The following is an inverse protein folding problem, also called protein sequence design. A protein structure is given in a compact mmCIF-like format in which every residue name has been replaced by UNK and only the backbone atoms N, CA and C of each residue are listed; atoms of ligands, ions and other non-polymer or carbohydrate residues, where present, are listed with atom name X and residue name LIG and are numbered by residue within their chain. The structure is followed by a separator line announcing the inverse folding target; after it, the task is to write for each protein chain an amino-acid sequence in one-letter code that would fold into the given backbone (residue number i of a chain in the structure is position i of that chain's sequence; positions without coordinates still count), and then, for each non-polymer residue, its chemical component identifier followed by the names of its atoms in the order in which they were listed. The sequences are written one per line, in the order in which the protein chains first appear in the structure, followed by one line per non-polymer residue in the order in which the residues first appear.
data_IF_893567955008
#
_entry.id   IF_893567955008
#
_cell.length_a   1.000
_cell.length_b   1.000
_cell.length_c   1.000
_cell.angle_alpha   90.00
_cell.angle_beta   90.00
_cell.angle_gamma   90.00
#
_symmetry.space_group_name_H-M   'P 1'
#
loop_
_entity.id
_entity.type
_entity.pdbx_description
1 polymer ?
#
# COMPACT_ATOMS: atom_id res chain seq x y z
N UNK A 1 -2.87 -8.87 -24.66
CA UNK A 1 -3.51 -8.01 -25.16
C UNK A 1 -2.29 -6.89 -24.78
N UNK A 2 -2.17 -6.03 -25.70
CA UNK A 2 -1.14 -4.92 -25.60
C UNK A 2 -1.54 -4.00 -25.45
N UNK A 3 -1.04 -2.56 -24.38
CA UNK A 3 -1.65 -1.28 -24.61
C UNK A 3 -0.56 -0.14 -24.83
N UNK A 4 -0.97 0.74 -25.75
CA UNK A 4 -0.18 1.81 -26.52
C UNK A 4 -0.52 3.26 -25.40
N UNK A 5 0.29 3.73 -24.11
CA UNK A 5 -0.26 4.66 -23.65
C UNK A 5 1.58 5.52 -23.19
N UNK A 6 1.22 6.72 -23.12
CA UNK A 6 2.57 7.41 -22.92
C UNK A 6 3.51 6.70 -21.93
N UNK A 7 4.90 7.09 -21.40
CA UNK A 7 4.89 7.04 -20.06
C UNK A 7 4.83 7.44 -19.15
N UNK A 8 4.19 8.91 -19.34
CA UNK A 8 3.67 9.49 -18.24
C UNK A 8 2.12 8.51 -17.61
N UNK A 9 1.51 8.68 -18.55
CA UNK A 9 0.03 7.58 -18.41
C UNK A 9 0.27 6.52 -17.60
N UNK A 10 1.45 5.29 -18.04
CA UNK A 10 2.30 4.44 -17.75
C UNK A 10 2.42 4.56 -15.94
N UNK A 11 3.28 5.70 -15.65
CA UNK A 11 3.74 5.88 -14.26
C UNK A 11 2.69 6.33 -13.08
N UNK A 12 1.44 6.83 -13.93
CA UNK A 12 0.52 7.28 -13.25
C UNK A 12 -0.24 5.88 -12.84
N UNK A 13 -0.55 5.17 -13.89
CA UNK A 13 -1.21 3.48 -13.48
C UNK A 13 -0.27 2.73 -12.38
N UNK A 14 1.01 2.86 -12.81
CA UNK A 14 2.05 2.09 -11.63
C UNK A 14 2.25 2.48 -10.40
N UNK A 15 1.73 3.77 -10.42
CA UNK A 15 1.71 4.52 -8.77
C UNK A 15 0.51 3.84 -7.76
N UNK A 16 -0.67 3.59 -8.65
CA UNK A 16 -1.27 2.67 -7.60
C UNK A 16 -1.12 0.86 -8.09
N UNK A 17 -1.04 0.68 -9.59
CA UNK A 17 -0.88 -1.20 -9.49
C UNK A 17 -0.07 -1.50 -8.97
N UNK A 18 1.57 -1.21 -8.77
CA UNK A 18 2.90 -1.34 -8.67
C UNK A 18 2.89 -0.85 -7.04
N UNK A 19 3.57 0.37 -6.74
CA UNK A 19 4.11 0.93 -6.04
C UNK A 19 2.99 1.31 -4.60
N UNK A 20 1.91 1.19 -4.79
CA UNK A 20 0.57 0.86 -3.95
C UNK A 20 0.46 -0.50 -3.33
N UNK A 21 -0.11 -1.26 -4.77
CA UNK A 21 -0.04 -2.67 -4.32
C UNK A 21 0.96 -3.35 -3.53
N UNK A 22 2.03 -3.11 -3.95
CA UNK A 22 4.01 -3.58 -2.96
C UNK A 22 3.65 -3.27 -1.66
N UNK A 23 3.37 -1.76 -1.12
CA UNK A 23 3.13 -1.16 -0.23
C UNK A 23 2.40 -1.81 0.91
N UNK A 24 0.92 -2.36 0.26
CA UNK A 24 -0.23 -2.98 1.17
C UNK A 24 0.43 -4.25 1.25
N UNK A 25 0.68 -5.05 0.39
CA UNK A 25 1.64 -6.37 0.84
C UNK A 25 2.58 -6.44 1.35
N UNK A 26 3.60 -5.64 1.58
CA UNK A 26 4.72 -5.89 2.03
C UNK A 26 4.14 -5.59 3.73
N UNK A 27 2.73 -4.53 3.94
CA UNK A 27 2.51 -4.09 5.22
C UNK A 27 1.99 -5.72 5.93
N UNK A 28 1.07 -6.07 5.02
CA UNK A 28 0.47 -7.54 5.23
C UNK A 28 1.31 -8.40 5.44
N UNK A 29 2.28 -8.59 5.10
CA UNK A 29 3.67 -9.40 5.45
C UNK A 29 3.96 -8.95 6.49
N UNK A 30 4.68 -8.01 7.22
CA UNK A 30 4.75 -7.57 8.02
C UNK A 30 4.34 -7.63 9.45
N UNK A 31 2.87 -7.66 8.94
CA UNK A 31 1.75 -8.18 10.28
C UNK A 31 1.48 -9.73 10.22
N UNK A 32 2.18 -10.26 9.32
CA UNK A 32 2.17 -12.06 9.60
C UNK A 32 0.55 -12.30 9.46
N UNK A 33 -0.41 -11.41 8.55
CA UNK A 33 -1.87 -12.19 8.32
C UNK A 33 -1.63 -13.64 7.73
N UNK A 34 -1.05 -14.01 7.16
CA UNK A 34 -0.85 -15.69 7.00
C UNK A 34 -0.61 -16.64 7.55
N UNK A 35 -0.28 -16.01 9.04
CA UNK A 35 -0.05 -17.36 9.93
C UNK A 35 -0.92 -17.00 10.85
N UNK A 36 -2.32 -16.81 10.63
CA UNK A 36 -3.28 -16.52 11.30
C UNK A 36 -3.96 -18.12 12.05
N UNK A 37 -4.73 -18.86 12.64
CA UNK A 37 -5.13 -19.97 13.28
C UNK A 37 -6.25 -20.07 12.06
N UNK A 38 -7.30 -19.28 12.15
CA UNK A 38 -8.30 -19.13 11.24
C UNK A 38 -8.29 -18.35 9.92
N UNK A 39 -8.48 -18.45 8.79
CA UNK A 39 -8.05 -17.98 7.36
C UNK A 39 -9.18 -18.19 6.98
N UNK A 40 -9.98 -16.63 6.54
CA UNK A 40 -11.29 -16.84 5.30
C UNK A 40 -10.83 -16.49 4.44
N UNK A 41 -11.54 -16.72 3.43
CA UNK A 41 -11.27 -17.26 1.89
C UNK A 41 -10.92 -15.57 1.09
N UNK A 42 -11.62 -14.40 1.86
CA UNK A 42 -10.88 -13.23 2.20
C UNK A 42 -9.54 -12.45 1.99
N UNK A 43 -9.59 -13.22 3.42
CA UNK A 43 -7.76 -13.02 3.80
C UNK A 43 -6.79 -13.94 3.28
N UNK A 44 -7.09 -14.93 2.60
CA UNK A 44 -6.19 -16.06 1.88
C UNK A 44 -5.44 -14.91 0.50
N UNK A 45 -6.14 -14.06 -0.06
CA UNK A 45 -6.49 -13.38 -1.07
C UNK A 45 -5.58 -12.29 -1.08
N UNK A 46 -5.72 -11.48 -0.09
CA UNK A 46 -4.49 -10.37 0.94
C UNK A 46 -3.40 -11.28 1.19
N UNK A 47 -3.26 -12.61 1.41
CA UNK A 47 -2.10 -13.36 2.27
C UNK A 47 -0.98 -13.34 0.37
N UNK A 48 -2.04 -14.36 -0.47
CA UNK A 48 -1.27 -14.14 -1.74
C UNK A 48 -0.64 -12.54 -1.84
N UNK A 49 -1.43 -11.62 -2.54
CA UNK A 49 -0.80 -10.29 -2.70
C UNK A 49 0.52 -10.15 -1.99
N UNK A 50 0.35 -10.46 -0.42
CA UNK A 50 1.56 -10.35 0.60
C UNK A 50 2.99 -11.17 0.34
N UNK A 51 2.75 -12.27 -0.54
CA UNK A 51 3.45 -13.26 -0.64
C UNK A 51 4.62 -12.61 -1.88
N UNK A 52 3.73 -12.12 -2.98
CA UNK A 52 4.15 -11.73 -3.90
C UNK A 52 5.20 -10.14 -3.67
N UNK A 53 4.27 -9.67 -3.00
CA UNK A 53 5.28 -8.40 -2.81
C UNK A 53 6.63 -8.35 -1.68
N UNK A 54 6.55 -9.44 -0.99
CA UNK A 54 7.56 -10.12 -0.58
C UNK A 54 8.91 -10.46 -0.84
N UNK A 55 8.56 -11.03 -2.03
CA UNK A 55 9.37 -11.74 -2.99
C UNK A 55 10.38 -10.88 -3.60
N UNK A 56 9.77 -9.57 -3.77
CA UNK A 56 10.74 -8.53 -4.53
C UNK A 56 11.90 -7.87 -3.58
N UNK A 57 13.34 -7.35 -3.94
CA UNK A 57 14.32 -6.58 -2.87
C UNK A 57 13.88 -5.66 -2.52
N UNK A 58 14.23 -5.73 -1.57
CA UNK A 58 14.06 -4.36 -0.55
C UNK A 58 14.24 -3.01 -1.62
N UNK A 59 15.69 -3.34 -2.26
CA UNK A 59 15.98 -2.03 -3.63
C UNK A 59 14.90 -1.58 -4.14
N UNK A 60 14.33 -2.59 -4.96
CA UNK A 60 12.96 -2.85 -6.03
C UNK A 60 12.01 -2.16 -5.44
N UNK A 61 11.73 -2.55 -4.20
CA UNK A 61 10.70 -1.47 -3.92
C UNK A 61 10.97 -0.42 -3.55
N UNK A 62 12.10 0.30 -3.18
CA UNK A 62 12.63 1.59 -3.02
C UNK A 62 12.52 2.55 -4.17
N UNK A 63 12.87 1.48 -5.55
CA UNK A 63 13.22 2.20 -6.77
C UNK A 63 11.70 2.17 -7.65
N UNK A 64 10.28 1.52 -6.72
CA UNK A 64 9.59 1.92 -7.40
C UNK A 64 8.87 3.71 -6.95
N UNK A 65 9.36 4.31 -5.44
CA UNK A 65 9.46 5.35 -5.14
C UNK A 65 10.56 6.72 -5.67
N UNK A 66 11.49 5.94 -5.42
CA UNK A 66 12.58 6.69 -6.29
C UNK A 66 12.27 7.39 -7.40
N UNK A 67 11.62 6.25 -8.69
CA UNK A 67 11.77 6.67 -10.20
C UNK A 67 10.30 7.29 -10.68
N UNK A 68 9.35 6.36 -10.24
CA UNK A 68 7.64 7.24 -9.93
C UNK A 68 7.34 8.29 -9.46
N UNK A 69 7.03 9.48 -10.17
CA UNK A 69 7.14 11.11 -9.40
C UNK A 69 5.89 10.62 -8.80
N UNK A 70 4.58 9.79 -9.15
CA UNK A 70 3.57 9.68 -8.73
C UNK A 70 3.08 8.70 -7.54
N UNK A 71 4.02 8.00 -7.34
CA UNK A 71 4.02 6.98 -6.32
C UNK A 71 4.21 7.83 -5.15
N UNK A 72 4.46 8.46 -4.07
CA UNK A 72 4.94 9.06 -3.50
C UNK A 72 3.24 9.98 -2.73
N UNK A 73 2.71 11.11 -4.04
CA UNK A 73 1.45 11.32 -3.23
C UNK A 73 0.13 10.09 -3.21
N UNK A 74 0.33 9.49 -4.26
CA UNK A 74 -0.61 7.87 -4.05
C UNK A 74 -0.52 7.08 -2.78
N UNK A 75 0.83 7.30 -2.05
CA UNK A 75 0.95 6.90 -0.88
C UNK A 75 0.28 7.84 0.05
N UNK A 76 0.41 8.64 0.03
CA UNK A 76 -0.09 9.72 1.18
C UNK A 76 -1.47 10.13 1.03
N UNK A 77 -2.10 9.73 -0.29
CA UNK A 77 -3.91 9.72 -0.42
C UNK A 77 -4.03 8.87 0.11
N UNK A 78 -3.31 7.45 0.01
CA UNK A 78 -3.85 5.67 0.74
C UNK A 78 -3.51 6.52 2.39
N UNK A 79 -2.98 7.21 3.23
CA UNK A 79 -2.53 6.77 4.36
C UNK A 79 -3.25 7.61 4.90
N UNK A 80 -3.68 9.18 4.33
CA UNK A 80 -5.08 10.17 4.88
C UNK A 80 -6.15 9.03 4.53
N UNK A 81 -6.72 8.90 3.28
CA UNK A 81 -7.99 7.79 3.32
C UNK A 81 -7.92 6.69 4.98
N UNK A 82 -6.51 6.21 4.94
CA UNK A 82 -6.87 4.57 5.44
C UNK A 82 -6.86 5.41 7.30
N UNK A 83 -6.52 6.66 7.57
CA UNK A 83 -6.96 7.19 8.62
C UNK A 83 -8.37 7.68 8.66
N UNK A 84 -8.75 8.40 7.73
CA UNK A 84 -10.43 8.65 7.83
C UNK A 84 -11.34 7.67 8.18
N UNK A 85 -11.25 6.58 7.54
CA UNK A 85 -11.65 4.95 7.56
C UNK A 85 -11.59 4.57 9.20
N UNK A 86 -10.57 4.97 9.95
CA UNK A 86 -10.26 4.63 10.85
C UNK A 86 -10.94 5.36 11.85
N UNK A 87 -11.64 6.48 11.67
CA UNK A 87 -12.48 7.77 12.40
C UNK A 87 -13.79 7.14 12.90
N UNK A 88 -14.66 6.56 11.33
CA UNK A 88 -15.84 6.16 11.61
C UNK A 88 -16.04 4.92 12.84
N UNK A 89 -14.38 4.22 13.51
CA UNK A 89 -14.90 3.45 14.39
C UNK A 89 -14.51 4.35 15.37
N UNK A 90 -13.79 5.28 15.34
CA UNK A 90 -13.71 6.04 16.83
C UNK A 90 -13.27 7.71 16.74
N UNK A 91 -14.47 8.56 16.28
CA UNK A 91 -14.57 9.79 16.08
C UNK A 91 -14.19 10.59 16.82
N UNK A 92 -12.84 10.90 16.52
CA UNK A 92 -12.30 12.58 17.33
C UNK A 92 -10.75 11.70 18.44
N UNK A 93 -10.34 10.73 17.88
CA UNK A 93 -9.28 10.22 18.77
C UNK A 93 -7.43 11.15 17.90
N UNK A 94 -7.76 11.25 17.00
CA UNK A 94 -6.46 11.37 16.42
C UNK A 94 -6.21 12.92 16.73
N UNK A 95 -6.92 13.87 16.81
CA UNK A 95 -6.78 15.25 17.28
C UNK A 95 -5.74 15.72 18.67
N UNK A 96 -5.18 14.29 18.97
CA UNK A 96 -4.19 14.79 20.11
C UNK A 96 -2.42 14.34 19.72
N UNK A 97 -2.46 14.31 18.49
CA UNK A 97 -0.73 14.18 17.77
C UNK A 97 -0.29 15.66 17.15
N UNK A 98 -0.71 16.79 17.42
CA UNK A 98 -0.13 18.16 17.18
C UNK A 98 -0.10 18.76 17.80
N UNK A 99 0.75 18.48 19.29
CA UNK A 99 1.24 19.43 19.95
C UNK A 99 2.26 18.29 21.25
N UNK A 100 3.32 18.15 20.81
CA UNK A 100 4.72 18.65 21.69
C UNK A 100 5.98 18.97 20.47
N UNK A 101 5.84 20.38 20.47
CA UNK A 101 7.46 21.11 21.18
C UNK A 101 8.46 20.76 20.33
#
# INVERSE_FOLDING_TARGET
RVLNISADEHDRMMAYNLSLIHHLGRTFHKMQIGKLPLIMANLERMNHISRIAANDTEELFQDFYRFNPYAARVRDDFMENFRRVGEIIEPGTLRKRSVKQ
#
